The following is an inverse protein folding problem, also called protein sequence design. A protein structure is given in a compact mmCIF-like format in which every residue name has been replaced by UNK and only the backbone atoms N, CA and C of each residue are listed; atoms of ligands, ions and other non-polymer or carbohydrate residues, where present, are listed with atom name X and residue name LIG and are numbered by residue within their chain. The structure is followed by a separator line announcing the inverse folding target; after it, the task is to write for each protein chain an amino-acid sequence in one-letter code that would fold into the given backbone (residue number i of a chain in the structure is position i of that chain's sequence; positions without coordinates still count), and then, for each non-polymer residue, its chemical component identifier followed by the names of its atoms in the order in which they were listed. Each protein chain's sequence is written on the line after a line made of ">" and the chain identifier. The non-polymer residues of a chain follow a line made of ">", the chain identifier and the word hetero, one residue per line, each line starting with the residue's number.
data_IF_418292407557
#
_entry.id   IF_418292407557
#
_cell.length_a   1.000
_cell.length_b   1.000
_cell.length_c   1.000
_cell.angle_alpha   90.00
_cell.angle_beta   90.00
_cell.angle_gamma   90.00
#
_symmetry.space_group_name_H-M   'P 1'
#
loop_
_entity.id
_entity.type
_entity.pdbx_description
1 polymer ?
#
# COMPACT_ATOMS: atom_id res chain seq x y z
N UNK A 1 0.54 -23.33 27.14
CA UNK A 1 0.70 -22.23 25.91
C UNK A 1 0.98 -23.44 24.64
N UNK A 2 0.15 -23.43 24.14
CA UNK A 2 0.67 -23.66 22.88
C UNK A 2 1.24 -22.44 21.47
N UNK A 3 2.94 -22.71 21.37
CA UNK A 3 3.19 -21.73 20.39
C UNK A 3 2.48 -21.76 19.21
N UNK A 4 2.06 -20.37 19.31
CA UNK A 4 1.09 -20.22 17.75
C UNK A 4 1.75 -19.95 16.77
N UNK A 5 2.03 -21.36 16.02
CA UNK A 5 3.07 -21.30 15.16
C UNK A 5 2.49 -20.21 13.82
N UNK A 6 2.88 -19.25 13.59
CA UNK A 6 2.14 -18.36 12.41
C UNK A 6 2.18 -19.21 11.36
N UNK A 7 0.81 -20.03 10.79
CA UNK A 7 0.55 -20.43 9.47
C UNK A 7 0.83 -19.86 8.34
N UNK A 8 1.24 -18.26 8.58
CA UNK A 8 1.85 -18.02 7.04
C UNK A 8 2.33 -16.60 7.22
N UNK A 9 2.87 -16.30 6.07
CA UNK A 9 3.38 -14.53 6.29
C UNK A 9 2.91 -13.94 5.01
N UNK A 10 2.53 -12.46 5.93
CA UNK A 10 2.78 -11.27 5.29
C UNK A 10 3.54 -10.44 4.87
N UNK A 11 3.74 -9.56 4.13
CA UNK A 11 4.67 -8.58 3.52
C UNK A 11 4.08 -7.34 4.29
N UNK A 12 4.64 -6.26 4.60
CA UNK A 12 3.91 -5.06 4.89
C UNK A 12 5.18 -3.70 3.81
N UNK A 13 4.89 -3.62 3.01
CA UNK A 13 6.16 -2.25 2.47
C UNK A 13 5.15 -0.78 2.82
N UNK A 14 6.27 -0.63 3.49
CA UNK A 14 5.88 1.38 4.05
C UNK A 14 5.56 0.68 5.64
N UNK A 15 5.89 -0.52 6.48
CA UNK A 15 5.81 -0.34 7.55
C UNK A 15 6.08 0.36 8.38
N UNK A 16 7.07 1.60 8.36
CA UNK A 16 7.49 2.44 9.64
C UNK A 16 6.46 3.65 9.93
N UNK A 17 5.21 3.69 9.04
CA UNK A 17 4.12 4.96 10.03
C UNK A 17 2.85 4.70 9.01
N UNK A 18 2.16 5.33 9.89
CA UNK A 18 1.03 5.24 9.31
C UNK A 18 -0.46 4.02 9.32
N UNK A 19 -0.69 4.28 7.58
CA UNK A 19 -1.64 2.86 7.53
C UNK A 19 -0.38 1.73 7.67
N UNK A 20 0.78 1.87 6.98
CA UNK A 20 1.20 0.42 7.16
C UNK A 20 2.09 -0.17 8.47
N UNK A 21 2.16 0.63 9.59
CA UNK A 21 2.02 0.14 10.98
C UNK A 21 0.81 -0.40 11.57
N UNK A 22 -0.48 0.42 11.53
CA UNK A 22 -1.59 -0.08 11.82
C UNK A 22 -2.27 -1.57 11.10
N UNK A 23 -1.21 -1.73 9.81
CA UNK A 23 -1.70 -2.65 8.99
C UNK A 23 -0.55 -4.02 9.72
N UNK A 24 0.45 -3.54 10.23
CA UNK A 24 1.09 -4.84 10.99
C UNK A 24 0.99 -4.98 11.82
N UNK A 25 0.21 -3.76 12.61
CA UNK A 25 -0.06 -4.39 14.08
C UNK A 25 -1.43 -5.19 14.07
N UNK A 26 -2.77 -4.68 13.28
CA UNK A 26 -3.50 -6.02 12.96
C UNK A 26 -3.27 -7.38 12.65
N UNK A 27 -2.19 -7.98 11.65
CA UNK A 27 -1.94 -8.63 11.08
C UNK A 27 -1.41 -9.42 12.04
N UNK A 28 -0.73 -8.77 12.95
CA UNK A 28 0.32 -9.49 14.22
C UNK A 28 -0.92 -10.07 15.05
N UNK A 29 -1.82 -9.08 15.56
CA UNK A 29 -2.89 -9.74 16.39
C UNK A 29 -3.60 -10.90 15.34
N UNK A 30 -3.81 -11.07 14.36
CA UNK A 30 -4.26 -12.11 13.61
C UNK A 30 -3.60 -13.35 13.39
N UNK A 31 -2.14 -13.35 14.07
CA UNK A 31 -1.46 -14.28 14.02
C UNK A 31 -0.75 -14.43 12.57
N UNK A 32 -0.48 -13.79 11.87
CA UNK A 32 0.15 -13.82 10.97
C UNK A 32 2.11 -13.37 11.52
N UNK A 33 2.46 -13.93 10.93
CA UNK A 33 4.11 -14.16 10.79
C UNK A 33 4.36 -12.70 9.75
N UNK A 34 5.32 -11.95 9.93
CA UNK A 34 5.75 -10.58 9.21
C UNK A 34 6.82 -10.24 8.74
N UNK A 35 7.10 -9.71 7.58
CA UNK A 35 7.85 -9.37 7.18
C UNK A 35 7.92 -7.69 6.87
N UNK A 36 8.54 -6.48 8.06
CA UNK A 36 8.35 -5.32 7.28
C UNK A 36 9.01 -4.66 6.66
N UNK A 37 8.97 -3.93 5.44
CA UNK A 37 9.83 -3.17 4.79
C UNK A 37 9.24 -1.72 4.60
N UNK A 38 10.49 -0.92 5.14
CA UNK A 38 10.69 0.63 5.34
C UNK A 38 12.44 0.78 4.71
N UNK A 39 12.65 1.96 4.54
CA UNK A 39 13.79 2.61 4.80
C UNK A 39 14.35 2.83 5.84
N UNK A 40 13.32 3.49 6.70
CA UNK A 40 14.00 3.47 8.69
C UNK A 40 14.29 2.19 8.96
N UNK A 41 15.49 1.80 9.29
CA UNK A 41 15.54 0.69 10.05
C UNK A 41 15.50 0.72 11.57
N UNK A 42 15.57 1.41 12.10
CA UNK A 42 15.42 2.12 13.69
C UNK A 42 13.59 1.98 14.10
N UNK A 43 12.99 2.99 13.17
CA UNK A 43 11.38 2.35 13.37
C UNK A 43 10.99 0.97 12.95
N UNK A 44 11.41 0.25 12.19
CA UNK A 44 11.24 -0.87 11.84
C UNK A 44 11.66 -2.43 13.12
N UNK A 45 12.38 -2.11 14.06
CA UNK A 45 13.29 -2.74 14.85
C UNK A 45 12.12 -2.24 15.93
N UNK A 46 12.00 -1.43 16.22
CA UNK A 46 10.71 -0.67 17.17
C UNK A 46 9.41 -1.26 17.06
N UNK A 47 9.23 -1.01 15.94
CA UNK A 47 7.88 -2.16 15.56
C UNK A 47 7.70 -3.33 15.62
N UNK A 48 8.77 -3.71 15.32
CA UNK A 48 8.99 -5.47 15.33
C UNK A 48 9.16 -5.78 16.44
N UNK A 49 9.94 -5.31 17.71
CA UNK A 49 9.96 -5.23 19.21
C UNK A 49 8.71 -5.29 19.96
N UNK A 50 7.84 -4.06 19.15
CA UNK A 50 6.58 -4.17 20.17
C UNK A 50 5.45 -5.51 19.80
N UNK A 51 5.57 -5.16 18.43
CA UNK A 51 4.91 -6.77 17.86
C UNK A 51 4.99 -7.84 18.93
N UNK A 52 6.22 -8.39 18.63
CA UNK A 52 6.80 -9.60 19.31
C UNK A 52 6.34 -9.59 20.50
N UNK A 53 6.74 -8.40 21.76
CA UNK A 53 6.51 -8.35 22.89
C UNK A 53 4.78 -8.67 23.15
N UNK A 54 3.97 -7.59 22.26
CA UNK A 54 2.23 -7.80 22.61
C UNK A 54 1.73 -9.09 21.87
N UNK A 55 2.05 -9.73 20.83
CA UNK A 55 0.95 -10.60 20.15
C UNK A 55 1.74 -11.57 19.93
N UNK A 56 3.36 -11.94 20.36
CA UNK A 56 4.55 -13.05 20.33
C UNK A 56 3.95 -13.30 18.73
N UNK A 57 4.36 -12.61 18.09
CA UNK A 57 4.57 -12.34 16.38
C UNK A 57 6.12 -12.77 16.22
N UNK A 58 5.50 -13.42 14.76
CA UNK A 58 7.12 -14.34 14.51
C UNK A 58 7.33 -12.40 13.09
N UNK A 59 8.08 -11.52 13.88
CA UNK A 59 8.45 -10.46 12.90
C UNK A 59 9.95 -10.52 12.44
N UNK A 60 10.17 -10.12 11.10
CA UNK A 60 11.28 -9.65 10.12
C UNK A 60 11.31 -8.50 9.73
N UNK A 61 12.78 -7.95 9.68
CA UNK A 61 12.58 -6.32 9.17
C UNK A 61 13.37 -6.22 8.08
N UNK A 62 13.32 -5.62 7.04
CA UNK A 62 14.12 -5.57 5.69
C UNK A 62 14.29 -3.64 5.64
N UNK A 63 14.95 -3.17 5.88
CA UNK A 63 15.43 -1.87 5.72
C UNK A 63 15.62 -1.77 4.52
N UNK A 64 15.19 -0.55 3.39
CA UNK A 64 15.20 -0.87 2.32
C UNK A 64 14.42 0.82 1.57
N UNK A 65 15.13 1.16 1.10
CA UNK A 65 14.88 2.45 0.26
C UNK A 65 14.58 2.79 -0.88
N UNK A 66 13.20 2.26 -1.42
CA UNK A 66 12.80 2.16 -2.62
C UNK A 66 12.51 2.93 -3.44
N UNK A 67 13.70 4.41 -3.43
CA UNK A 67 13.71 5.35 -4.70
C UNK A 67 15.66 4.79 -5.24
N UNK A 68 16.18 3.96 -3.91
CA UNK A 68 17.43 3.94 -4.77
C UNK A 68 17.72 2.92 -5.00
N UNK A 69 16.50 1.82 -4.42
CA UNK A 69 17.05 -0.15 -4.43
C UNK A 69 17.01 -0.35 -6.24
N UNK A 70 17.70 -0.97 -7.08
CA UNK A 70 17.27 -1.38 -8.40
C UNK A 70 16.34 -2.65 -8.71
N UNK A 71 16.54 -3.63 -7.36
CA UNK A 71 15.18 -4.52 -7.52
C UNK A 71 14.75 -4.97 -6.19
N UNK A 72 14.01 -3.78 -5.61
CA UNK A 72 13.36 -4.14 -4.59
C UNK A 72 12.55 -5.73 -4.45
N UNK A 73 11.84 -6.12 -5.41
CA UNK A 73 11.64 -7.52 -5.33
C UNK A 73 12.76 -8.69 -5.29
N UNK A 74 13.78 -8.60 -5.17
CA UNK A 74 14.68 -9.77 -5.31
C UNK A 74 15.11 -9.96 -3.67
N UNK A 75 15.37 -8.43 -3.40
CA UNK A 75 15.58 -8.07 -2.07
C UNK A 75 14.54 -9.07 -1.04
N UNK A 76 13.57 -8.19 -0.92
CA UNK A 76 11.97 -9.22 -0.27
C UNK A 76 12.13 -10.83 -1.09
N UNK A 77 12.29 -10.83 -1.97
CA UNK A 77 12.30 -12.54 -1.87
C UNK A 77 12.91 -13.37 -1.13
N UNK A 78 14.51 -13.00 -1.20
CA UNK A 78 15.47 -13.19 -0.39
C UNK A 78 15.04 -13.01 1.25
N UNK A 79 15.09 -12.18 1.74
CA UNK A 79 14.38 -12.17 3.20
C UNK A 79 13.06 -13.34 3.70
N UNK A 80 12.22 -13.24 2.35
CA UNK A 80 11.69 -14.61 2.94
C UNK A 80 11.72 -15.89 3.11
N UNK A 81 13.36 -16.01 2.69
CA UNK A 81 13.55 -17.71 2.47
C UNK A 81 13.16 -17.99 4.13
N UNK A 82 13.12 -17.49 5.22
CA UNK A 82 13.23 -18.19 6.54
C UNK A 82 12.00 -18.08 7.51
N UNK A 83 11.11 -17.69 6.54
CA UNK A 83 9.72 -17.32 6.88
C UNK A 83 8.60 -18.36 6.52
N UNK A 84 6.94 -18.48 7.31
CA UNK A 84 6.47 -18.94 6.88
C UNK A 84 6.67 -18.99 5.38
N UNK A 85 5.19 -19.80 4.90
CA UNK A 85 4.48 -19.58 3.10
C UNK A 85 4.23 -17.92 3.06
N UNK A 86 4.44 -17.41 2.19
CA UNK A 86 4.34 -15.89 2.04
C UNK A 86 2.38 -16.13 1.12
N UNK A 87 1.49 -15.62 2.16
CA UNK A 87 0.11 -15.74 2.20
C UNK A 87 -0.30 -13.95 1.36
N UNK A 88 0.27 -12.74 2.02
CA UNK A 88 -0.21 -11.74 1.57
C UNK A 88 1.05 -10.39 1.58
N UNK A 89 0.80 -9.40 0.30
CA UNK A 89 1.67 -8.60 0.35
C UNK A 89 0.67 -7.51 0.53
N UNK A 90 1.16 -6.63 1.35
CA UNK A 90 0.65 -5.41 1.45
C UNK A 90 1.31 -4.27 0.80
N UNK A 91 1.03 -3.27 0.06
CA UNK A 91 1.90 -2.26 -0.85
C UNK A 91 1.25 -1.07 -0.63
N UNK A 92 1.68 -0.24 0.31
CA UNK A 92 1.03 0.75 1.41
C UNK A 92 1.86 1.95 1.40
N UNK A 93 3.10 1.62 1.11
CA UNK A 93 4.42 2.90 0.31
C UNK A 93 3.80 3.81 -0.44
N UNK A 94 4.19 4.83 0.15
CA UNK A 94 3.83 6.06 -1.48
C UNK A 94 4.30 7.05 -0.63
N UNK A 95 5.08 8.52 -1.30
CA UNK A 95 5.34 9.57 -0.83
C UNK A 95 4.39 10.37 -2.41
N UNK A 96 4.46 11.44 -1.69
CA UNK A 96 3.75 13.04 -2.64
C UNK A 96 4.20 14.15 -2.07
N UNK A 97 4.48 15.15 -2.99
CA UNK A 97 4.86 16.06 -2.87
C UNK A 97 4.06 17.53 -3.31
N UNK A 98 4.29 18.43 -2.19
CA UNK A 98 3.05 19.51 -2.16
C UNK A 98 3.33 20.35 -3.64
N UNK A 99 4.53 20.63 -4.07
CA UNK A 99 4.87 21.09 -5.33
C UNK A 99 4.74 20.40 -6.56
N UNK A 100 4.08 19.30 -6.25
CA UNK A 100 3.27 18.12 -7.89
C UNK A 100 2.28 18.68 -8.53
N UNK A 101 3.14 20.16 -9.39
CA UNK A 101 1.98 21.08 -9.70
C UNK A 101 2.75 21.71 -11.02
N UNK A 102 3.60 20.26 -11.65
CA UNK A 102 4.61 20.50 -12.63
C UNK A 102 6.08 21.31 -12.13
N UNK A 103 5.91 21.52 -11.36
CA UNK A 103 7.29 22.36 -10.60
C UNK A 103 8.09 21.33 -10.36
N UNK A 104 8.14 20.21 -10.26
CA UNK A 104 9.05 19.17 -9.75
C UNK A 104 10.29 19.26 -10.40
N UNK A 105 11.35 19.15 -10.37
CA UNK A 105 12.83 18.61 -10.79
C UNK A 105 12.45 16.84 -11.42
N UNK A 106 13.23 16.85 -12.30
CA UNK A 106 13.50 15.16 -12.87
C UNK A 106 13.81 14.58 -11.84
N UNK A 107 14.75 15.10 -10.92
CA UNK A 107 15.48 14.22 -9.98
C UNK A 107 13.99 13.78 -8.43
N UNK A 108 13.60 14.13 -8.68
CA UNK A 108 12.34 14.13 -7.50
C UNK A 108 10.58 13.80 -8.43
N UNK A 109 10.62 13.89 -9.40
CA UNK A 109 9.74 12.85 -10.42
C UNK A 109 10.68 11.34 -10.77
N UNK A 110 11.62 10.96 -10.64
CA UNK A 110 12.20 10.36 -10.57
C UNK A 110 11.77 9.49 -8.95
N UNK A 111 12.39 9.85 -8.38
CA UNK A 111 12.14 9.14 -6.82
C UNK A 111 10.40 8.93 -6.59
N UNK A 112 9.71 9.65 -6.96
CA UNK A 112 8.05 9.64 -6.71
C UNK A 112 7.67 8.27 -7.99
N UNK A 113 7.49 8.31 -8.68
CA UNK A 113 7.72 7.13 -9.49
C UNK A 113 8.78 5.84 -9.19
N UNK A 114 9.96 6.11 -8.93
CA UNK A 114 10.14 4.82 -8.25
C UNK A 114 9.55 3.78 -6.96
N UNK A 115 9.18 4.96 -5.80
CA UNK A 115 8.82 4.71 -4.88
C UNK A 115 6.82 4.27 -5.22
N UNK A 116 6.25 4.88 -6.10
CA UNK A 116 4.49 5.05 -6.28
C UNK A 116 4.32 3.81 -7.72
N UNK A 117 5.36 3.76 -8.17
CA UNK A 117 5.40 2.80 -9.47
C UNK A 117 5.95 1.68 -9.58
N UNK A 118 7.01 2.02 -9.88
CA UNK A 118 8.44 0.57 -10.17
C UNK A 118 8.45 -0.10 -9.61
N UNK A 119 8.59 0.30 -8.06
CA UNK A 119 8.67 -0.70 -6.55
C UNK A 119 7.91 -1.42 -7.04
N UNK A 120 6.39 -0.85 -6.37
CA UNK A 120 5.20 -1.95 -6.36
C UNK A 120 4.78 -2.88 -7.30
N UNK A 121 5.64 -2.57 -9.28
CA UNK A 121 5.55 -3.47 -10.09
C UNK A 121 6.50 -4.77 -10.18
N UNK A 122 7.80 -4.20 -9.90
CA UNK A 122 8.96 -5.41 -9.67
C UNK A 122 9.20 -6.05 -8.14
N UNK A 123 8.21 -5.57 -7.13
CA UNK A 123 7.89 -6.49 -5.79
C UNK A 123 6.27 -7.34 -6.52
N UNK A 124 5.76 -6.92 -7.02
CA UNK A 124 4.35 -7.67 -7.30
C UNK A 124 5.30 -9.15 -8.36
N UNK A 125 5.77 -8.62 -9.45
CA UNK A 125 6.82 -9.45 -10.70
C UNK A 125 7.25 -10.49 -9.63
N UNK A 126 8.20 -10.55 -8.89
CA UNK A 126 8.94 -10.96 -8.16
C UNK A 126 7.99 -12.10 -7.26
N UNK A 127 7.12 -11.47 -6.70
CA UNK A 127 6.52 -12.18 -5.52
C UNK A 127 5.16 -13.23 -6.29
N UNK A 128 5.10 -12.85 -7.33
CA UNK A 128 3.85 -13.63 -7.66
C UNK A 128 3.69 -14.84 -7.83
N UNK A 129 4.60 -15.89 -7.52
CA UNK A 129 5.21 -17.27 -8.22
C UNK A 129 4.43 -17.78 -6.69
N UNK A 130 5.47 -17.34 -5.28
CA UNK A 130 5.04 -17.31 -4.02
C UNK A 130 3.68 -17.34 -3.58
N UNK A 131 2.91 -16.17 -4.09
CA UNK A 131 1.49 -15.90 -3.76
C UNK A 131 0.43 -16.82 -4.70
N UNK A 132 1.01 -17.12 -5.84
CA UNK A 132 -0.01 -18.21 -6.43
C UNK A 132 0.25 -19.02 -5.75
N UNK A 133 1.20 -19.70 -5.33
CA UNK A 133 1.45 -20.95 -4.48
C UNK A 133 0.32 -21.35 -3.39
N UNK A 134 0.18 -19.99 -2.91
CA UNK A 134 -0.20 -20.32 -1.64
C UNK A 134 -1.62 -19.34 -1.94
N UNK A 135 -2.21 -19.61 -3.00
CA UNK A 135 -3.53 -18.61 -3.10
C UNK A 135 -3.90 -17.46 -2.54
N UNK A 136 -2.70 -17.01 -2.67
CA UNK A 136 -2.40 -15.65 -1.58
C UNK A 136 -3.40 -14.13 -1.96
N UNK A 137 -2.91 -13.05 -1.17
CA UNK A 137 -3.44 -12.21 -1.52
C UNK A 137 -2.51 -10.97 -2.23
N UNK A 138 -2.58 -9.80 -2.73
CA UNK A 138 -2.10 -8.41 -3.43
C UNK A 138 -3.21 -7.42 -2.69
N UNK A 139 -2.71 -6.16 -1.73
CA UNK A 139 -3.05 -5.82 -1.60
C UNK A 139 -2.59 -4.34 -2.37
N UNK A 140 -3.02 -3.50 -3.11
CA UNK A 140 -2.60 -2.12 -3.79
C UNK A 140 -3.24 -0.95 -3.08
N UNK A 141 -2.36 -0.34 -2.35
CA UNK A 141 -3.06 0.99 -1.73
C UNK A 141 -2.83 2.36 -2.87
N UNK A 142 -4.30 2.54 -3.93
CA UNK A 142 -4.18 3.60 -4.82
C UNK A 142 -4.86 4.73 -3.74
N UNK A 143 -5.10 5.55 -4.79
CA UNK A 143 -5.23 7.16 -4.22
C UNK A 143 -6.79 7.52 -4.76
N UNK A 144 -7.58 8.26 -3.93
CA UNK A 144 -8.73 9.51 -4.48
C UNK A 144 -7.91 10.33 -5.36
N UNK A 145 -6.70 10.50 -5.41
CA UNK A 145 -5.95 11.65 -6.32
C UNK A 145 -6.09 10.87 -7.74
N UNK A 146 -6.42 9.67 -7.83
CA UNK A 146 -6.10 9.08 -9.53
C UNK A 146 -7.52 8.76 -9.96
N UNK A 147 -8.54 9.71 -9.38
CA UNK A 147 -10.01 9.49 -9.95
C UNK A 147 -9.87 10.45 -10.98
N UNK A 148 -9.52 11.91 -11.11
CA UNK A 148 -9.10 12.15 -12.04
C UNK A 148 -8.23 13.29 -12.56
N UNK A 149 -7.32 13.26 -13.27
CA UNK A 149 -6.10 14.40 -13.60
C UNK A 149 -6.64 15.90 -13.04
N UNK A 150 -5.65 16.75 -12.45
CA UNK A 150 -5.31 17.90 -12.18
C UNK A 150 -4.55 18.60 -11.92
N UNK A 151 -4.30 19.48 -11.64
CA UNK A 151 -3.13 20.82 -11.58
C UNK A 151 -2.22 20.44 -10.25
N UNK A 152 -2.20 19.56 -9.69
CA UNK A 152 -1.76 19.17 -8.46
C UNK A 152 -1.88 17.65 -8.40
N UNK A 153 -0.56 17.48 -7.44
CA UNK A 153 -0.53 15.63 -7.49
C UNK A 153 -0.36 15.03 -8.94
N UNK A 154 0.12 15.28 -9.97
CA UNK A 154 0.71 15.61 -10.99
C UNK A 154 0.97 13.95 -10.94
N UNK A 155 2.15 13.69 -10.78
CA UNK A 155 3.03 12.75 -11.41
C UNK A 155 2.53 11.51 -10.19
N UNK A 156 2.14 12.15 -8.81
CA UNK A 156 1.54 10.97 -7.65
C UNK A 156 0.25 10.74 -8.07
N UNK A 157 -0.44 11.21 -8.72
CA UNK A 157 -2.03 10.90 -9.35
C UNK A 157 -1.99 9.79 -10.28
N UNK A 158 -1.27 10.11 -11.60
CA UNK A 158 -0.43 9.00 -12.50
C UNK A 158 0.00 8.08 -12.38
N UNK A 159 1.05 8.01 -11.08
CA UNK A 159 1.39 6.45 -10.40
C UNK A 159 0.30 6.32 -9.90
N UNK A 160 -0.21 6.71 -9.13
CA UNK A 160 -1.30 5.73 -8.51
C UNK A 160 -2.33 5.18 -9.58
N UNK A 161 -2.78 6.14 -10.07
CA UNK A 161 -3.82 5.55 -11.51
C UNK A 161 -3.24 4.24 -12.23
N UNK A 162 -1.53 4.12 -12.55
CA UNK A 162 -1.38 3.18 -13.15
C UNK A 162 -1.59 1.54 -11.72
N UNK A 163 -1.61 2.17 -10.76
CA UNK A 163 -1.57 0.89 -10.08
C UNK A 163 -3.32 0.25 -10.34
N UNK A 164 -3.89 1.39 -10.39
CA UNK A 164 -5.24 0.66 -10.66
C UNK A 164 -5.49 -0.39 -12.02
N UNK A 165 -4.33 0.14 -13.11
CA UNK A 165 -4.48 -0.81 -14.31
C UNK A 165 -3.76 -1.93 -13.67
N UNK A 166 -2.47 -2.17 -13.09
CA UNK A 166 -1.81 -3.32 -12.55
C UNK A 166 -3.13 -4.30 -11.74
N UNK A 167 -3.85 -3.59 -10.59
CA UNK A 167 -4.84 -4.08 -10.06
C UNK A 167 -5.46 -5.24 -11.24
N UNK A 168 -6.13 -4.41 -12.34
CA UNK A 168 -6.62 -4.65 -13.80
C UNK A 168 -6.50 -6.23 -14.27
N UNK A 169 -5.08 -5.75 -14.55
CA UNK A 169 -4.51 -7.07 -15.22
C UNK A 169 -4.14 -8.25 -13.99
N UNK A 170 -3.99 -7.97 -13.02
CA UNK A 170 -4.01 -9.15 -11.82
C UNK A 170 -5.13 -9.96 -11.61
N UNK A 171 -6.62 -8.93 -12.20
CA UNK A 171 -7.52 -10.06 -12.22
C UNK A 171 -8.09 -10.39 -13.11
N UNK A 172 -7.17 -10.06 -14.43
CA UNK A 172 -7.39 -10.54 -15.86
C UNK A 172 -6.77 -11.73 -15.85
N UNK A 173 -5.73 -11.87 -15.84
CA UNK A 173 -4.90 -12.85 -15.78
C UNK A 173 -4.93 -14.12 -14.57
N UNK A 174 -5.32 -13.91 -13.71
CA UNK A 174 -5.77 -14.89 -12.58
C UNK A 174 -6.97 -14.94 -11.76
N UNK A 175 -7.32 -16.09 -11.82
CA UNK A 175 -8.36 -16.67 -11.58
C UNK A 175 -8.81 -16.16 -9.90
N UNK A 176 -9.38 -16.24 -9.11
CA UNK A 176 -10.14 -15.44 -7.74
C UNK A 176 -9.65 -16.67 -6.73
N UNK A 177 -9.44 -18.30 -7.47
CA UNK A 177 -9.01 -19.08 -6.93
C UNK A 177 -7.58 -19.41 -7.01
N UNK A 178 -6.57 -18.72 -7.86
CA UNK A 178 -5.30 -18.52 -8.07
C UNK A 178 -4.74 -17.78 -7.31
N UNK A 179 -5.42 -16.36 -7.44
CA UNK A 179 -4.76 -15.17 -6.67
C UNK A 179 -5.49 -14.34 -6.63
N UNK A 180 -5.40 -13.47 -5.25
CA UNK A 180 -6.62 -12.57 -5.18
C UNK A 180 -5.98 -10.77 -5.21
N UNK A 181 -6.38 -10.14 -5.68
CA UNK A 181 -6.27 -9.00 -5.82
C UNK A 181 -7.32 -7.96 -5.59
N UNK A 182 -6.94 -7.00 -4.60
CA UNK A 182 -7.11 -6.36 -3.96
C UNK A 182 -6.47 -4.30 -3.99
N UNK A 183 -7.48 -3.85 -4.53
CA UNK A 183 -6.85 -2.46 -4.47
C UNK A 183 -8.10 -1.34 -3.29
N UNK A 184 -7.54 -0.75 -2.71
CA UNK A 184 -8.19 0.26 -2.04
C UNK A 184 -7.29 1.73 -2.57
N UNK A 185 -8.57 2.40 -2.69
CA UNK A 185 -8.57 3.92 -3.41
C UNK A 185 -8.39 4.45 -1.62
N UNK A 186 -7.56 5.17 -1.40
CA UNK A 186 -7.85 5.92 0.09
C UNK A 186 -7.89 7.28 -0.31
N UNK A 187 -8.56 7.61 0.77
CA UNK A 187 -9.28 9.12 0.67
C UNK A 187 -7.80 9.73 1.43
N UNK A 188 -8.48 10.68 2.25
CA UNK A 188 -7.19 11.39 3.40
C UNK A 188 -7.43 10.46 4.61
N UNK A 189 -5.89 10.17 4.97
CA UNK A 189 -5.60 9.08 6.31
C UNK A 189 -4.78 10.31 7.06
N UNK A 190 -5.30 10.27 8.71
CA UNK A 190 -4.29 11.19 9.21
C UNK A 190 -3.22 10.55 9.48
N UNK A 191 -1.86 10.21 9.10
CA UNK A 191 -0.78 9.80 8.65
C UNK A 191 0.15 11.16 7.78
N UNK A 192 1.89 10.95 8.14
CA UNK A 192 2.92 11.52 7.89
C UNK A 192 2.24 12.02 6.57
N UNK A 193 1.89 11.30 5.61
CA UNK A 193 1.66 11.76 4.37
C UNK A 193 0.62 13.15 4.10
N UNK A 194 -0.03 13.46 5.48
CA UNK A 194 -0.91 14.76 5.46
C UNK A 194 -0.93 15.53 6.43
N UNK A 195 -0.08 15.83 7.55
CA UNK A 195 0.40 16.02 8.53
C UNK A 195 0.93 17.68 8.05
N UNK A 196 0.12 18.58 8.89
CA UNK A 196 0.17 19.80 8.32
C UNK A 196 -0.49 20.57 6.85
N UNK A 197 -0.75 19.61 6.26
CA UNK A 197 -2.03 19.88 5.22
C UNK A 197 -3.42 20.26 5.22
N UNK A 198 -3.59 21.57 4.80
CA UNK A 198 -4.93 21.81 5.12
C UNK A 198 -5.99 20.84 4.49
N UNK A 199 -6.51 20.39 5.00
CA UNK A 199 -7.59 18.99 3.71
C UNK A 199 -9.05 19.82 4.15
N UNK A 200 -9.22 19.39 2.35
CA UNK A 200 -10.54 19.77 2.33
C UNK A 200 -11.87 19.02 2.88
N UNK A 201 -11.60 17.80 3.35
CA UNK A 201 -12.34 16.81 4.21
C UNK A 201 -11.53 16.35 5.36
N UNK A 202 -12.65 16.06 6.17
CA UNK A 202 -11.63 15.18 7.43
C UNK A 202 -11.04 13.81 7.15
N UNK A 203 -9.59 13.61 8.02
CA UNK A 203 -9.16 12.54 7.43
C UNK A 203 -10.06 11.75 8.27
N UNK A 204 -9.40 10.09 7.46
CA UNK A 204 -10.03 9.06 7.91
C UNK A 204 -9.14 8.63 8.68
N UNK A 205 -9.04 7.83 10.11
CA UNK A 205 -8.54 7.11 10.96
C UNK A 205 -7.23 5.97 10.42
N UNK A 206 -6.45 6.02 10.50
CA UNK A 206 -5.16 4.71 9.50
C UNK A 206 -5.72 3.37 10.32
N UNK A 207 -6.34 3.30 11.82
CA UNK A 207 -6.55 2.00 12.40
C UNK A 207 -7.63 1.18 12.08
N UNK A 208 -8.86 2.00 11.53
CA UNK A 208 -9.90 1.65 11.03
C UNK A 208 -10.15 1.07 9.66
N UNK A 209 -9.16 1.93 8.32
CA UNK A 209 -8.69 1.58 7.39
C UNK A 209 -8.23 0.15 7.68
N UNK A 210 -6.69 0.01 8.56
CA UNK A 210 -6.37 -1.10 8.61
C UNK A 210 -7.02 -2.40 9.07
N UNK A 211 -7.75 -2.24 10.37
CA UNK A 211 -8.93 -3.27 10.56
C UNK A 211 -10.16 -3.78 9.19
N UNK A 212 -10.29 -2.67 8.80
CA UNK A 212 -11.35 -2.91 7.51
C UNK A 212 -10.68 -3.67 6.23
N UNK A 213 -9.09 -3.69 6.06
CA UNK A 213 -8.10 -4.21 4.86
C UNK A 213 -8.11 -5.87 5.64
N UNK A 214 -7.60 -6.02 6.51
CA UNK A 214 -7.01 -6.69 7.38
C UNK A 214 -8.15 -8.33 7.60
N UNK A 215 -9.77 -7.43 7.90
CA UNK A 215 -10.72 -8.88 7.59
C UNK A 215 -10.99 -8.78 6.22
N UNK A 216 -10.57 -8.17 5.82
CA UNK A 216 -11.08 -8.83 4.31
C UNK A 216 -10.17 -9.62 3.34
N UNK A 217 -8.95 -9.60 4.17
CA UNK A 217 -7.77 -10.90 3.37
C UNK A 217 -7.93 -12.10 3.10
N UNK A 218 -8.04 -12.61 1.94
CA UNK A 218 -8.27 -13.99 1.46
C UNK A 218 -9.93 -14.02 1.06
N UNK A 219 -10.67 -12.77 0.54
CA UNK A 219 -12.52 -12.65 0.59
C UNK A 219 -12.64 -11.93 -1.02
N UNK A 220 -12.00 -12.49 -1.65
CA UNK A 220 -11.86 -12.17 -3.53
C UNK A 220 -10.94 -11.45 -3.69
N UNK A 221 -11.40 -10.55 -4.91
CA UNK A 221 -10.68 -9.78 -6.00
C UNK A 221 -12.05 -8.33 -5.92
N UNK A 222 -11.30 -7.18 -5.54
CA UNK A 222 -11.98 -6.07 -5.84
C UNK A 222 -11.16 -5.03 -6.10
N UNK A 223 -11.94 -3.65 -6.10
CA UNK A 223 -11.82 -2.53 -6.17
C UNK A 223 -12.33 -1.49 -5.07
N UNK A 224 -12.49 -0.75 -4.26
CA UNK A 224 -13.09 0.22 -3.11
C UNK A 224 -12.46 1.34 -2.76
N UNK A 225 -13.29 2.17 -2.48
CA UNK A 225 -12.83 3.19 -1.62
C UNK A 225 -12.60 3.14 -0.05
N UNK A 226 -11.56 3.83 0.37
CA UNK A 226 -11.80 3.66 2.14
C UNK A 226 -10.91 4.95 2.65
N UNK A 227 -12.15 5.97 3.45
CA UNK A 227 -13.30 5.74 3.76
C UNK A 227 -14.18 5.39 2.90
N UNK A 228 -15.49 5.12 2.88
CA UNK A 228 -16.43 4.83 1.79
C UNK A 228 -17.30 5.86 1.03
N UNK A 229 -16.92 7.47 1.78
CA UNK A 229 -17.55 8.32 1.68
C UNK A 229 -16.62 9.12 0.21
N UNK A 230 -15.26 8.71 0.27
CA UNK A 230 -14.98 8.96 -0.85
C UNK A 230 -15.17 8.53 -2.41
N UNK A 231 -16.17 7.27 -2.28
CA UNK A 231 -16.91 7.20 -3.32
C UNK A 231 -17.15 8.05 -4.32
N UNK A 232 -18.32 8.37 -3.38
CA UNK A 232 -18.94 9.79 -4.06
C UNK A 232 -18.20 10.61 -4.77
N UNK A 233 -17.37 11.27 -3.65
CA UNK A 233 -16.03 12.07 -4.11
C UNK A 233 -15.54 12.11 -5.83
N UNK A 234 -14.87 10.72 -5.63
CA UNK A 234 -14.89 10.29 -6.87
C UNK A 234 -15.84 10.04 -8.41
N UNK A 235 -16.89 9.90 -7.98
CA UNK A 235 -17.90 9.86 -9.03
C UNK A 235 -18.40 11.37 -9.17
N UNK A 236 -18.68 12.31 -8.20
CA UNK A 236 -18.65 13.62 -8.75
C UNK A 236 -17.58 14.06 -9.36
N UNK A 237 -16.75 14.01 -9.28
CA UNK A 237 -15.36 14.23 -9.92
C UNK A 237 -15.38 13.94 -11.19
N UNK A 238 -15.55 13.04 -11.16
CA UNK A 238 -15.24 12.02 -12.70
C UNK A 238 -16.79 12.49 -13.79
N UNK A 239 -17.47 12.75 -12.96
CA UNK A 239 -18.85 13.14 -13.80
C UNK A 239 -18.53 14.98 -14.31
N UNK A 240 -17.68 15.56 -13.47
CA UNK A 240 -18.31 16.90 -13.69
C UNK A 240 -17.89 17.11 -15.43
N UNK A 241 -18.34 18.18 -15.71
CA UNK A 241 -18.01 18.35 -17.05
C UNK A 241 -16.73 19.60 -17.24
N UNK A 242 -16.06 19.27 -18.47
CA UNK A 242 -14.49 19.79 -18.44
C UNK A 242 -14.29 21.39 -17.76
N UNK A 243 -15.16 22.03 -18.71
CA UNK A 243 -15.67 23.53 -18.02
C UNK A 243 -15.86 24.06 -16.88
N UNK A 244 -15.92 23.18 -16.29
CA UNK A 244 -16.42 23.15 -14.67
C UNK A 244 -15.56 22.63 -14.14
N UNK A 245 -14.72 21.66 -14.37
CA UNK A 245 -13.85 21.03 -13.42
C UNK A 245 -12.28 21.73 -13.55
N UNK A 246 -12.30 22.41 -14.84
CA UNK A 246 -10.68 23.32 -15.04
C UNK A 246 -10.80 24.53 -14.54
N UNK A 247 -12.10 25.03 -13.60
CA UNK A 247 -12.11 25.80 -12.59
C UNK A 247 -11.77 25.87 -11.40
N UNK A 248 -11.89 24.50 -10.77
CA UNK A 248 -12.11 24.03 -9.60
C UNK A 248 -10.20 24.04 -9.27
N UNK A 249 -9.89 25.02 -9.00
CA UNK A 249 -7.90 25.28 -8.39
C UNK A 249 -8.06 23.83 -6.96
N UNK A 250 -7.92 22.79 -7.38
CA UNK A 250 -7.41 21.96 -6.37
C UNK A 250 -6.20 21.93 -5.32
#
# INVERSE_FOLDING_TARGET
>A
VSANVSASTAVVVGASSGLGRALATELAQRGHALLLVASDARDLQAIAADLELRFDARVATLALDLAREADPGARILAALAKLPPLSALLLVAGVSYDDDDFSLSAARIGELLSINLHAPHAIVHALLPKLRATRGTIVLCGSIAAARGRGRNVVYASAKRALESLHESLRQAHAPNELRAQLYRLGFLATNLTYGIKLPMTAGDPDVVARTIAARLGKGSFARYLPRRFALVAAIARALPWFAFRRMRG
#
